data_IF_205415769217
#
_entry.id   IF_205415769217
#
_cell.length_a   1.000
_cell.length_b   1.000
_cell.length_c   1.000
_cell.angle_alpha   90.00
_cell.angle_beta   90.00
_cell.angle_gamma   90.00
#
_symmetry.space_group_name_H-M   'P 1'
#
loop_
_entity.id
_entity.type
_entity.pdbx_description
1 polymer ?
#
# COMPACT_ATOMS: atom_id res chain seq x y z
N UNK A 1 31.81 -4.53 -8.85
CA UNK A 1 30.43 -4.60 -7.68
C UNK A 1 31.42 -5.94 -7.04
N UNK A 2 31.23 -6.28 -5.73
CA UNK A 2 31.38 -7.06 -4.86
C UNK A 2 30.58 -7.89 -5.37
N UNK A 3 30.60 -9.07 -4.56
CA UNK A 3 30.38 -10.42 -4.59
C UNK A 3 28.82 -10.03 -3.44
N UNK A 4 29.18 -9.17 -2.44
CA UNK A 4 28.15 -8.92 -0.81
C UNK A 4 27.37 -8.04 -1.97
N UNK A 5 27.95 -7.13 -2.75
CA UNK A 5 26.86 -5.89 -3.34
C UNK A 5 25.53 -6.57 -4.62
N UNK A 6 26.51 -7.73 -5.08
CA UNK A 6 25.76 -8.41 -6.67
C UNK A 6 24.68 -9.35 -5.69
N UNK A 7 25.01 -10.01 -4.44
CA UNK A 7 23.99 -10.78 -3.60
C UNK A 7 22.70 -9.83 -3.60
N UNK A 8 22.94 -8.92 -2.61
CA UNK A 8 22.26 -7.63 -2.28
C UNK A 8 21.21 -7.30 -3.08
N UNK A 9 21.65 -7.16 -4.45
CA UNK A 9 20.96 -7.04 -5.74
C UNK A 9 19.89 -7.43 -6.09
N UNK A 10 20.52 -9.17 -6.07
CA UNK A 10 19.75 -9.83 -6.18
C UNK A 10 18.58 -10.69 -5.23
N UNK A 11 19.10 -10.00 -4.39
CA UNK A 11 17.58 -9.94 -3.13
C UNK A 11 16.30 -9.46 -3.47
N UNK A 12 17.21 -8.29 -3.75
CA UNK A 12 16.33 -7.28 -3.90
C UNK A 12 14.77 -7.01 -4.68
N UNK A 13 16.04 -7.59 -5.87
CA UNK A 13 14.96 -7.97 -7.03
C UNK A 13 14.04 -9.07 -7.15
N UNK A 14 14.56 -10.18 -6.09
CA UNK A 14 13.76 -11.10 -5.80
C UNK A 14 12.41 -10.92 -5.10
N UNK A 15 13.22 -10.07 -3.85
CA UNK A 15 11.97 -9.28 -2.99
C UNK A 15 10.57 -8.32 -3.92
N UNK A 16 11.38 -7.69 -4.70
CA UNK A 16 10.26 -7.14 -5.59
C UNK A 16 9.33 -7.84 -6.40
N UNK A 17 10.08 -8.91 -7.05
CA UNK A 17 8.91 -10.21 -7.21
C UNK A 17 8.01 -10.52 -6.64
N UNK A 18 8.25 -10.89 -5.54
CA UNK A 18 7.99 -11.51 -4.64
C UNK A 18 6.12 -10.47 -4.23
N UNK A 19 7.08 -9.12 -4.15
CA UNK A 19 5.84 -8.19 -3.45
C UNK A 19 5.32 -7.37 -4.58
N UNK A 20 5.58 -7.61 -5.74
CA UNK A 20 4.58 -7.65 -6.80
C UNK A 20 3.37 -8.48 -7.37
N UNK A 21 4.12 -9.93 -7.06
CA UNK A 21 3.20 -10.77 -6.89
C UNK A 21 1.95 -10.99 -5.96
N UNK A 22 2.31 -10.39 -4.16
CA UNK A 22 1.26 -10.19 -3.40
C UNK A 22 0.19 -9.16 -3.89
N UNK A 23 0.69 -8.06 -4.64
CA UNK A 23 0.37 -6.76 -4.48
C UNK A 23 -0.99 -6.92 -5.94
N UNK A 24 -0.12 -7.90 -6.90
CA UNK A 24 -1.24 -8.73 -7.90
C UNK A 24 -2.44 -8.99 -7.10
N UNK A 25 -2.27 -10.03 -6.46
CA UNK A 25 -3.00 -10.91 -5.45
C UNK A 25 -4.48 -9.60 -5.37
N UNK A 26 -3.69 -8.75 -4.31
CA UNK A 26 -4.44 -8.12 -3.95
C UNK A 26 -5.59 -7.34 -4.60
N UNK A 27 -4.73 -6.88 -5.62
CA UNK A 27 -5.61 -6.16 -6.75
C UNK A 27 -6.78 -6.46 -7.35
N UNK A 28 -6.31 -8.04 -7.80
CA UNK A 28 -7.37 -9.12 -7.83
C UNK A 28 -8.75 -8.77 -7.00
N UNK A 29 -8.57 -9.47 -5.68
CA UNK A 29 -9.30 -9.39 -4.44
C UNK A 29 -10.13 -7.67 -4.72
N UNK A 30 -9.60 -6.57 -4.60
CA UNK A 30 -9.88 -5.36 -4.55
C UNK A 30 -10.74 -5.06 -6.12
N UNK A 31 -10.65 -5.65 -7.16
CA UNK A 31 -11.57 -5.34 -8.71
C UNK A 31 -12.64 -5.93 -8.70
N UNK A 32 -12.80 -7.33 -7.72
CA UNK A 32 -13.70 -8.03 -7.10
C UNK A 32 -14.85 -7.51 -6.46
N UNK A 33 -14.21 -6.74 -5.35
CA UNK A 33 -15.08 -5.79 -4.71
C UNK A 33 -15.28 -6.73 -3.32
N UNK A 34 -14.18 -7.67 -3.33
CA UNK A 34 -13.46 -8.65 -1.91
C UNK A 34 -12.58 -7.44 -0.95
N UNK A 35 -13.47 -6.33 -0.52
CA UNK A 35 -12.57 -5.41 0.24
C UNK A 35 -11.60 -5.91 1.39
N UNK A 36 -11.90 -6.91 1.74
CA UNK A 36 -11.74 -7.80 3.31
C UNK A 36 -10.28 -8.00 2.95
N UNK A 37 -10.49 -9.53 1.84
CA UNK A 37 -9.55 -10.26 1.65
C UNK A 37 -8.31 -9.05 0.89
N UNK A 38 -9.00 -8.06 0.16
CA UNK A 38 -7.66 -7.29 -0.27
C UNK A 38 -6.92 -6.57 0.55
N UNK A 39 -7.40 -6.20 1.52
CA UNK A 39 -6.71 -4.81 2.90
C UNK A 39 -6.04 -6.20 3.29
N UNK A 40 -6.37 -7.70 3.90
CA UNK A 40 -5.31 -8.34 4.45
C UNK A 40 -4.06 -8.66 3.80
N UNK A 41 -4.31 -8.26 2.18
CA UNK A 41 -2.98 -8.48 1.24
C UNK A 41 -2.05 -7.24 1.29
N UNK A 42 -2.93 -6.34 1.43
CA UNK A 42 -2.43 -5.22 1.10
C UNK A 42 -1.58 -4.77 2.73
N UNK A 43 -2.30 -5.28 3.74
CA UNK A 43 -1.32 -5.41 4.80
C UNK A 43 -0.16 -6.16 4.92
N UNK A 44 0.00 -7.00 4.28
CA UNK A 44 1.01 -8.10 4.31
C UNK A 44 1.84 -7.50 3.53
N UNK A 45 1.45 -7.20 2.46
CA UNK A 45 2.62 -6.18 1.67
C UNK A 45 3.68 -5.96 2.42
N UNK A 46 2.64 -4.46 3.10
CA UNK A 46 3.49 -3.80 3.78
C UNK A 46 4.18 -4.02 4.98
N UNK A 47 4.19 -4.80 5.77
CA UNK A 47 4.45 -5.50 6.53
C UNK A 47 5.56 -6.37 6.43
N UNK A 48 5.74 -7.73 5.41
CA UNK A 48 6.95 -7.57 5.20
C UNK A 48 7.74 -7.50 3.43
N UNK A 49 7.27 -6.80 2.98
CA UNK A 49 8.18 -5.59 1.81
C UNK A 49 8.11 -4.41 1.48
N UNK A 50 8.48 -3.75 2.99
CA UNK A 50 8.51 -2.48 3.62
C UNK A 50 10.27 -2.31 2.52
N UNK A 51 10.01 -0.42 2.09
CA UNK A 51 10.68 0.45 1.56
C UNK A 51 10.88 -0.09 0.13
N UNK A 52 10.33 -1.04 -0.81
CA UNK A 52 10.19 -1.46 -2.19
C UNK A 52 10.03 -0.08 -3.44
N UNK A 53 9.60 0.88 -3.14
CA UNK A 53 8.97 1.95 -3.57
C UNK A 53 7.27 1.78 -3.99
N UNK A 54 6.71 0.83 -3.63
CA UNK A 54 5.05 0.46 -3.66
C UNK A 54 4.47 1.01 -2.32
N UNK A 55 5.25 1.05 -1.26
CA UNK A 55 4.02 1.47 -0.27
C UNK A 55 3.43 3.18 -0.67
N UNK A 56 3.60 3.55 -1.07
CA UNK A 56 2.19 4.86 -0.95
C UNK A 56 0.88 4.56 -1.86
N UNK A 57 1.39 3.81 -2.77
CA UNK A 57 0.36 2.96 -3.62
C UNK A 57 -0.27 2.20 -2.70
N UNK A 58 0.09 1.29 -2.03
CA UNK A 58 -0.37 0.32 -1.25
C UNK A 58 -1.04 0.66 -0.06
N UNK A 59 -0.66 1.75 0.32
CA UNK A 59 -1.19 2.42 1.40
C UNK A 59 -2.50 3.41 1.19
N UNK A 60 -2.66 4.18 -0.14
CA UNK A 60 -3.58 4.47 -0.68
C UNK A 60 -4.76 3.24 -1.06
N UNK A 61 -4.44 2.24 -1.66
CA UNK A 61 -5.61 1.17 -1.68
C UNK A 61 -5.65 0.48 -0.48
N UNK A 62 -5.27 -0.10 0.41
CA UNK A 62 -5.60 0.06 1.87
C UNK A 62 -6.50 0.62 2.58
N UNK A 63 -6.53 2.12 2.37
CA UNK A 63 -7.39 3.20 2.84
C UNK A 63 -8.90 3.07 1.70
N UNK A 64 -8.67 3.24 0.79
CA UNK A 64 -9.50 2.64 -0.03
C UNK A 64 -10.25 1.81 0.90
N UNK A 65 -9.79 0.11 1.07
CA UNK A 65 -10.45 -1.42 0.99
C UNK A 65 -11.04 -0.41 2.49
N UNK A 66 -10.35 -0.16 3.08
CA UNK A 66 -11.68 0.34 4.51
C UNK A 66 -12.55 1.26 4.60
N UNK A 67 -12.48 2.35 3.69
CA UNK A 67 -13.31 3.17 2.91
C UNK A 67 -14.76 2.42 2.55
N UNK A 68 -14.85 1.24 1.30
CA UNK A 68 -15.40 0.72 1.33
C UNK A 68 -16.54 -0.59 1.95
N UNK A 69 -15.34 -0.42 2.71
CA UNK A 69 -16.13 -1.50 4.26
C UNK A 69 -16.84 -0.53 5.45
N UNK A 70 -16.98 0.48 5.28
CA UNK A 70 -17.37 1.13 6.35
C UNK A 70 -16.63 1.72 7.10
N UNK A 71 -15.10 1.37 7.38
CA UNK A 71 -14.61 1.48 8.65
C UNK A 71 -13.48 2.98 8.33
N UNK A 72 -14.39 3.84 8.54
CA UNK A 72 -13.85 5.29 8.16
C UNK A 72 -12.45 5.46 9.39
N UNK A 73 -12.32 5.11 10.46
CA UNK A 73 -11.70 5.21 11.39
C UNK A 73 -10.34 5.12 10.93
N UNK A 74 -10.21 3.64 10.04
CA UNK A 74 -9.52 2.69 10.10
C UNK A 74 -8.68 3.57 8.31
N UNK A 75 -9.82 4.08 7.86
CA UNK A 75 -9.32 4.50 6.55
C UNK A 75 -8.32 5.70 6.51
N UNK A 76 -9.44 6.68 7.40
CA UNK A 76 -8.67 7.95 8.24
C UNK A 76 -6.82 8.18 7.97
N UNK A 77 -7.03 6.96 9.41
CA UNK A 77 -5.82 6.64 9.69
C UNK A 77 -4.51 5.92 8.57
N UNK A 78 -4.97 5.22 7.56
CA UNK A 78 -4.01 5.14 6.74
C UNK A 78 -3.74 5.93 5.81
N UNK A 79 -4.93 6.78 5.82
CA UNK A 79 -4.40 8.31 4.89
C UNK A 79 -3.88 8.87 5.28
N UNK A 80 -3.77 9.50 6.68
CA UNK A 80 -2.86 10.35 7.59
C UNK A 80 -1.59 9.66 7.16
N UNK A 81 -1.29 8.19 7.74
CA UNK A 81 -0.59 7.69 7.64
C UNK A 81 0.46 8.20 6.19
N UNK A 82 -0.24 8.00 5.05
CA UNK A 82 0.16 8.75 3.66
C UNK A 82 0.97 9.41 3.58
N UNK A 83 -0.43 10.73 4.08
CA UNK A 83 0.19 11.65 4.03
C UNK A 83 1.72 12.43 4.90
N UNK A 84 1.67 11.75 5.61
CA UNK A 84 2.77 12.35 7.08
C UNK A 84 4.11 11.87 6.42
N UNK A 85 3.90 10.21 5.81
CA UNK A 85 5.52 9.79 5.20
C UNK A 85 5.70 9.74 3.92
N UNK A 86 4.46 10.13 2.76
CA UNK A 86 5.01 10.24 1.63
C UNK A 86 4.87 11.79 1.21
N UNK A 87 4.32 12.26 1.62
CA UNK A 87 3.84 13.99 1.28
C UNK A 87 3.84 14.39 0.35
N UNK A 88 5.13 13.99 -0.97
CA UNK A 88 5.53 14.34 -1.63
C UNK A 88 4.35 12.95 -3.17
N UNK A 89 4.20 12.39 -2.63
CA UNK A 89 3.48 11.36 -3.83
C UNK A 89 2.41 12.12 -4.38
N UNK A 90 2.03 11.45 -5.25
CA UNK A 90 0.55 11.49 -6.20
C UNK A 90 -0.60 11.25 -5.01
N UNK A 91 -0.11 9.83 -4.82
CA UNK A 91 -0.99 9.11 -4.01
C UNK A 91 -1.80 10.06 -2.67
N UNK A 92 -0.88 10.84 -1.87
CA UNK A 92 -0.43 11.70 -1.11
C UNK A 92 -1.74 12.64 -1.17
N UNK A 93 -1.54 13.49 -2.48
CA UNK A 93 -2.82 14.19 -3.04
C UNK A 93 -3.80 13.59 -2.77
N UNK A 94 -4.16 12.27 -3.52
CA UNK A 94 -5.25 11.79 -3.32
C UNK A 94 -6.13 11.63 -2.10
N UNK A 95 -4.46 10.99 -1.39
CA UNK A 95 -5.50 10.83 0.03
C UNK A 95 -5.84 12.10 0.96
N UNK A 96 -4.87 12.85 1.10
CA UNK A 96 -6.03 14.65 1.57
C UNK A 96 -7.00 14.96 0.72
N UNK A 97 -7.37 14.48 -0.29
CA UNK A 97 -8.86 14.62 -0.90
C UNK A 97 -10.11 14.03 -0.45
N UNK A 98 -9.78 12.71 -0.01
CA UNK A 98 -10.46 11.47 0.53
C UNK A 98 -10.84 12.06 2.41
N UNK A 99 -9.90 12.24 2.83
CA UNK A 99 -9.64 13.25 4.17
C UNK A 99 -10.84 14.15 4.68
N UNK A 100 -10.07 15.43 3.57
CA UNK A 100 -11.24 16.17 3.51
C UNK A 100 -12.56 16.33 2.59
N UNK A 101 -12.87 15.34 1.95
CA UNK A 101 -14.53 14.79 1.90
C UNK A 101 -15.10 14.57 3.12
N UNK A 102 -14.01 13.60 4.08
CA UNK A 102 -14.66 12.98 5.44
C UNK A 102 -14.89 13.88 6.75
N UNK A 103 -14.41 15.53 6.32
CA UNK A 103 -14.73 16.02 7.19
C UNK A 103 -15.90 16.33 7.80
N UNK A 104 -16.41 16.40 8.91
CA UNK A 104 -18.22 17.06 9.19
C UNK A 104 -18.32 18.64 9.01
#
# INVERSE_FOLDING_TARGET
MSYAQQAEELWRQLQSRLATNVEGIADFYFERGEYEAASERYRALLNEYPGLGFDPRVLFKLGECYAQLQRTDEADRIFRTLVAHYSDSEFAVRARRQLAINLP
#
